data_IF_737640744047
#
_entry.id   IF_737640744047
#
_cell.length_a   1.000
_cell.length_b   1.000
_cell.length_c   1.000
_cell.angle_alpha   90.00
_cell.angle_beta   90.00
_cell.angle_gamma   90.00
#
_symmetry.space_group_name_H-M   'P 1'
#
loop_
_entity.id
_entity.type
_entity.pdbx_description
1 polymer ?
#
# COMPACT_ATOMS: atom_id res chain seq x y z
N UNK A 1 0.11 8.97 10.44
CA UNK A 1 -0.44 7.37 10.20
C UNK A 1 -1.48 6.84 11.08
N UNK A 2 -2.72 6.47 10.71
CA UNK A 2 -3.73 5.49 11.45
C UNK A 2 -3.61 4.26 10.77
N UNK A 3 -4.55 3.69 11.96
CA UNK A 3 -4.85 2.18 11.73
C UNK A 3 -6.47 2.00 11.02
N UNK A 4 -6.26 1.03 10.00
CA UNK A 4 -7.51 0.60 9.76
C UNK A 4 -7.63 -0.64 9.80
N UNK A 5 -8.85 -0.81 10.06
CA UNK A 5 -9.48 -2.31 10.75
C UNK A 5 -10.99 -2.53 10.09
N UNK A 6 -10.40 -2.69 8.85
CA UNK A 6 -12.19 -3.16 8.11
C UNK A 6 -12.32 -4.56 7.89
N UNK A 7 -13.50 -4.74 8.27
CA UNK A 7 -13.92 -5.81 8.11
C UNK A 7 -14.10 -7.13 6.92
N UNK A 8 -13.65 -8.00 6.58
CA UNK A 8 -14.40 -8.57 5.53
C UNK A 8 -15.21 -9.20 5.49
N UNK A 9 -16.11 -9.00 4.34
CA UNK A 9 -17.75 -9.79 3.81
C UNK A 9 -17.56 -11.58 4.06
N UNK A 10 -16.36 -12.16 4.05
CA UNK A 10 -16.15 -13.22 3.82
C UNK A 10 -14.68 -13.71 4.62
N UNK A 11 -14.67 -14.39 5.26
CA UNK A 11 -12.87 -14.66 5.70
C UNK A 11 -12.23 -15.16 4.72
N UNK A 12 -11.05 -14.63 4.82
CA UNK A 12 -10.05 -14.96 3.75
C UNK A 12 -9.30 -15.99 4.31
N UNK A 13 -9.24 -16.94 3.96
CA UNK A 13 -7.90 -18.28 4.28
C UNK A 13 -7.20 -18.31 3.35
N UNK A 14 -5.84 -18.92 3.18
CA UNK A 14 -5.03 -19.54 2.64
C UNK A 14 -3.61 -20.05 3.74
N UNK A 15 -2.58 -20.86 2.97
CA UNK A 15 -1.79 -21.54 4.03
C UNK A 15 -1.83 -21.25 5.17
N UNK A 16 -1.33 -19.89 5.72
CA UNK A 16 -0.58 -19.53 6.56
C UNK A 16 -1.32 -18.72 7.14
N UNK A 17 -2.83 -18.51 6.92
CA UNK A 17 -3.35 -17.83 7.94
C UNK A 17 -5.22 -17.80 7.50
N UNK A 18 -5.59 -17.45 8.52
CA UNK A 18 -7.30 -16.45 8.15
C UNK A 18 -7.61 -15.40 8.55
N UNK A 19 -7.71 -14.41 7.86
CA UNK A 19 -8.17 -13.23 8.58
C UNK A 19 -9.60 -12.86 8.38
N UNK A 20 -10.09 -12.32 8.74
CA UNK A 20 -11.71 -11.43 9.26
C UNK A 20 -11.88 -10.23 8.80
N UNK A 21 -10.42 -9.52 8.66
CA UNK A 21 -10.41 -8.13 8.88
C UNK A 21 -9.02 -7.41 8.20
N UNK A 22 -8.94 -6.40 7.82
CA UNK A 22 -7.68 -5.78 6.88
C UNK A 22 -6.95 -5.34 8.72
N UNK A 23 -5.90 -5.58 8.45
CA UNK A 23 -5.07 -4.62 9.44
C UNK A 23 -3.78 -4.05 8.83
N UNK A 24 -4.49 -2.79 8.57
CA UNK A 24 -3.72 -1.44 7.56
C UNK A 24 -3.40 -0.40 8.23
N UNK A 25 -2.00 0.33 7.68
CA UNK A 25 -1.69 1.33 7.93
C UNK A 25 -1.97 2.61 7.11
N UNK A 26 -2.82 3.70 6.97
CA UNK A 26 -2.46 4.56 6.35
C UNK A 26 -2.11 5.92 6.60
N UNK A 27 -1.04 6.50 5.77
CA UNK A 27 -0.48 7.74 6.04
C UNK A 27 -1.35 8.84 5.36
N UNK A 28 -1.43 9.72 5.75
CA UNK A 28 -1.97 11.34 5.23
C UNK A 28 -0.58 11.99 5.47
N UNK A 29 -0.30 12.67 4.15
CA UNK A 29 0.92 13.54 4.15
C UNK A 29 0.51 15.06 3.16
N UNK A 30 0.61 16.08 3.69
CA UNK A 30 -0.03 17.05 3.46
C UNK A 30 0.92 18.36 3.02
N UNK A 31 0.70 19.40 2.27
CA UNK A 31 1.65 20.19 1.57
C UNK A 31 1.41 21.35 2.52
N UNK A 32 1.82 22.67 2.35
CA UNK A 32 1.35 24.03 2.78
C UNK A 32 0.46 24.23 1.90
N UNK A 33 0.34 23.90 0.77
CA UNK A 33 -1.15 24.89 -0.29
C UNK A 33 -2.51 23.99 0.57
N UNK A 34 -2.10 22.72 1.02
CA UNK A 34 -3.54 22.20 1.76
C UNK A 34 -3.70 20.76 0.56
N UNK A 35 -2.91 20.48 -0.31
CA UNK A 35 -2.93 19.03 -1.15
C UNK A 35 -2.74 17.87 -0.05
N UNK A 36 -3.49 17.29 -0.35
CA UNK A 36 -3.02 15.53 0.27
C UNK A 36 -2.68 14.65 -0.32
N UNK A 37 -1.49 14.06 0.25
CA UNK A 37 -1.54 12.30 -0.72
C UNK A 37 -1.80 11.42 0.42
N UNK A 38 -1.95 10.39 -0.16
CA UNK A 38 -2.08 9.17 0.56
C UNK A 38 -1.55 8.17 0.29
N UNK A 39 -1.23 7.00 1.44
CA UNK A 39 -0.47 5.97 0.87
C UNK A 39 -0.87 4.86 1.72
N UNK A 40 -0.80 3.56 1.94
CA UNK A 40 -1.49 2.31 2.68
C UNK A 40 -0.51 1.06 2.73
N UNK A 41 0.02 1.20 3.74
CA UNK A 41 0.37 -0.01 4.27
C UNK A 41 -0.13 -1.71 4.67
N UNK A 42 0.31 -2.84 4.39
CA UNK A 42 -0.48 -3.77 5.05
C UNK A 42 0.74 -4.77 5.79
N UNK A 43 0.83 -4.03 6.78
CA UNK A 43 2.25 -4.86 8.18
C UNK A 43 0.98 -6.35 8.13
N UNK A 44 2.13 -7.41 7.74
CA UNK A 44 1.73 -8.64 8.14
C UNK A 44 2.79 -9.63 8.52
N UNK A 45 2.76 -10.02 9.86
CA UNK A 45 3.56 -10.79 10.49
C UNK A 45 4.04 -11.62 10.10
N UNK A 46 3.55 -12.85 9.38
CA UNK A 46 3.46 -13.65 8.79
C UNK A 46 4.01 -13.77 7.61
N UNK A 47 4.48 -12.54 7.23
CA UNK A 47 5.05 -12.28 5.79
C UNK A 47 6.11 -11.18 5.74
N UNK A 48 6.21 -10.13 6.27
CA UNK A 48 7.09 -9.13 6.92
C UNK A 48 7.75 -9.03 8.39
N UNK A 49 7.14 -9.81 8.99
CA UNK A 49 7.31 -9.84 10.78
C UNK A 49 6.61 -8.57 11.23
N UNK A 50 6.24 -7.56 10.38
CA UNK A 50 5.79 -6.38 10.95
C UNK A 50 4.10 -6.47 11.50
N UNK A 51 4.21 -5.81 12.51
CA UNK A 51 2.34 -5.49 12.93
C UNK A 51 2.13 -4.00 13.12
N UNK A 52 0.82 -3.67 12.96
CA UNK A 52 0.06 -2.73 13.50
C UNK A 52 1.12 -1.35 13.84
N UNK A 53 1.52 -2.04 14.65
CA UNK A 53 2.07 -1.40 16.49
C UNK A 53 3.78 -0.91 15.78
N UNK A 54 4.34 -1.69 15.27
CA UNK A 54 6.11 -1.51 15.02
C UNK A 54 5.75 -0.44 13.50
N UNK A 55 4.54 -0.61 12.49
CA UNK A 55 4.64 -0.05 11.46
C UNK A 55 4.63 1.64 11.92
N UNK A 56 3.58 1.65 13.24
CA UNK A 56 3.00 2.89 13.90
C UNK A 56 4.72 3.49 14.51
N UNK A 57 5.30 2.38 15.15
CA UNK A 57 7.31 2.90 15.52
C UNK A 57 7.63 3.90 14.78
N UNK A 58 7.70 2.74 13.51
CA UNK A 58 9.07 2.86 12.53
C UNK A 58 7.83 4.88 11.80
N UNK A 59 7.01 4.81 11.84
CA UNK A 59 6.49 6.29 11.30
C UNK A 59 7.01 7.53 12.37
N UNK A 60 6.46 7.33 14.11
CA UNK A 60 6.86 8.11 15.05
C UNK A 60 7.97 8.53 14.60
N UNK A 61 9.04 7.43 14.95
CA UNK A 61 10.29 7.45 15.15
C UNK A 61 11.19 8.19 13.91
N UNK A 62 10.92 8.33 12.48
CA UNK A 62 11.18 9.22 11.39
C UNK A 62 10.28 9.78 10.43
N UNK A 63 8.90 10.01 10.89
CA UNK A 63 8.56 11.54 10.57
C UNK A 63 9.00 12.58 10.58
N UNK A 64 9.82 13.60 11.44
CA UNK A 64 10.24 14.41 11.05
C UNK A 64 11.08 14.41 9.89
N UNK A 65 12.22 13.58 9.76
CA UNK A 65 12.64 13.75 8.80
C UNK A 65 11.96 13.66 7.12
N UNK A 66 10.67 12.69 6.79
CA UNK A 66 10.19 12.85 6.04
C UNK A 66 9.22 14.24 6.12
N UNK A 67 9.39 15.04 6.67
CA UNK A 67 8.64 16.75 6.61
C UNK A 67 9.43 17.23 6.09
N UNK A 68 10.50 16.91 5.88
CA UNK A 68 11.83 17.65 5.13
C UNK A 68 11.89 17.46 3.81
N UNK A 69 11.76 16.31 3.14
CA UNK A 69 12.05 15.59 2.19
C UNK A 69 10.73 16.42 1.26
N UNK A 70 11.22 17.52 0.16
CA UNK A 70 10.17 18.10 -0.33
C UNK A 70 10.58 17.75 -2.38
N UNK A 71 11.10 16.56 -2.78
CA UNK A 71 11.45 16.07 -3.73
C UNK A 71 11.18 14.50 -3.68
N UNK A 72 11.21 14.42 -4.86
CA UNK A 72 11.42 12.69 -5.20
C UNK A 72 12.86 12.59 -4.92
N UNK A 73 13.98 13.61 -5.13
CA UNK A 73 15.02 13.06 -4.98
C UNK A 73 15.79 13.19 -3.51
N UNK A 74 15.01 13.59 -2.63
CA UNK A 74 14.95 13.85 -1.11
C UNK A 74 14.40 12.24 -1.00
N UNK A 75 13.34 11.75 -1.73
CA UNK A 75 12.25 10.74 -0.97
C UNK A 75 13.89 9.56 -1.43
N UNK A 76 14.28 9.75 -2.66
CA UNK A 76 15.33 8.51 -3.04
C UNK A 76 16.38 8.34 -1.99
N UNK A 77 16.78 9.54 -1.33
CA UNK A 77 18.38 9.98 -0.94
C UNK A 77 17.99 9.60 0.31
N UNK A 78 16.70 9.76 1.01
CA UNK A 78 16.34 9.46 2.43
C UNK A 78 16.43 7.84 2.44
N UNK A 79 15.69 7.13 1.12
CA UNK A 79 15.75 5.23 0.99
C UNK A 79 16.60 4.72 0.56
N UNK A 80 17.40 5.62 0.35
CA UNK A 80 19.34 5.06 -0.01
C UNK A 80 19.85 4.93 0.71
N UNK A 81 20.09 5.53 1.79
CA UNK A 81 20.49 5.86 3.34
C UNK A 81 20.07 4.78 4.25
N UNK A 82 18.54 4.39 4.09
CA UNK A 82 18.19 3.89 4.94
C UNK A 82 17.22 2.68 4.40
N UNK A 83 18.37 1.88 3.82
CA UNK A 83 17.81 0.60 2.97
C UNK A 83 17.63 -0.22 4.22
N UNK A 84 18.67 -1.21 4.96
CA UNK A 84 18.39 -1.83 5.72
C UNK A 84 17.36 -1.92 7.01
N UNK A 85 16.96 -0.81 6.95
CA UNK A 85 15.67 -0.29 8.06
C UNK A 85 14.59 -0.43 6.96
N UNK A 86 14.29 0.19 5.88
CA UNK A 86 13.55 -0.45 5.40
C UNK A 86 13.20 -1.78 4.70
N UNK A 87 14.11 -2.89 4.50
CA UNK A 87 14.30 -3.64 4.58
C UNK A 87 13.26 -4.49 5.59
N UNK A 88 13.82 -3.83 6.86
CA UNK A 88 12.66 -4.49 8.50
C UNK A 88 11.25 -4.28 8.39
N UNK A 89 10.63 -2.98 7.87
CA UNK A 89 9.80 -2.08 7.73
C UNK A 89 8.94 -1.76 6.51
N UNK A 90 8.66 -2.97 5.39
CA UNK A 90 8.33 -2.83 4.03
C UNK A 90 7.30 -2.20 3.89
N UNK A 91 6.38 -2.97 4.77
CA UNK A 91 4.47 -2.42 4.69
C UNK A 91 4.47 -0.67 5.19
N UNK A 92 5.57 -0.29 6.36
CA UNK A 92 5.56 1.04 7.12
C UNK A 92 6.17 2.17 5.90
N UNK A 93 7.08 1.79 5.48
CA UNK A 93 7.81 2.45 4.20
C UNK A 93 6.81 2.67 3.35
N UNK A 94 6.00 1.60 2.73
CA UNK A 94 5.19 1.64 1.50
C UNK A 94 4.28 2.76 1.91
N UNK A 95 3.94 2.57 2.74
CA UNK A 95 2.53 3.98 3.21
C UNK A 95 2.89 5.16 2.91
N UNK A 96 4.59 5.00 3.86
CA UNK A 96 5.10 6.53 3.50
C UNK A 96 5.52 7.33 2.36
N UNK A 97 6.22 6.21 1.79
CA UNK A 97 6.57 6.15 -0.02
C UNK A 97 5.09 7.02 -0.83
N UNK A 98 4.47 5.96 -1.16
CA UNK A 98 3.14 6.15 -1.61
C UNK A 98 2.62 7.37 -1.54
N UNK A 99 2.20 7.63 0.28
CA UNK A 99 1.76 9.37 0.45
C UNK A 99 2.46 10.13 -0.10
N UNK A 100 3.85 10.08 0.06
CA UNK A 100 5.01 11.40 -0.98
C UNK A 100 4.76 11.39 -1.96
N UNK A 101 4.88 10.26 -2.76
CA UNK A 101 4.24 10.10 -3.79
C UNK A 101 3.20 10.50 -4.87
N UNK A 102 2.12 9.88 -3.92
CA UNK A 102 0.75 10.86 -4.32
C UNK A 102 0.73 12.35 -4.18
N UNK A 103 1.42 12.79 -2.91
CA UNK A 103 1.31 14.64 -2.46
C UNK A 103 2.44 14.66 -3.85
N UNK A 104 3.41 14.52 -4.02
CA UNK A 104 4.28 15.16 -5.48
C UNK A 104 3.70 15.19 -6.74
N UNK A 105 2.69 14.18 -7.06
CA UNK A 105 1.92 13.87 -8.01
C UNK A 105 1.26 15.20 -8.20
N UNK A 106 0.74 15.00 -7.01
CA UNK A 106 -0.44 16.55 -7.26
C UNK A 106 -0.35 17.78 -7.43
N UNK A 107 1.35 18.03 -6.53
CA UNK A 107 1.91 19.30 -6.37
C UNK A 107 2.17 19.55 -7.65
N UNK A 108 2.99 18.46 -8.57
CA UNK A 108 3.31 18.55 -9.78
C UNK A 108 2.48 19.07 -11.02
N UNK A 109 1.06 18.32 -10.34
CA UNK A 109 0.21 18.11 -11.72
C UNK A 109 0.23 17.15 -12.43
N UNK A 110 1.07 16.10 -12.29
CA UNK A 110 1.51 14.75 -12.99
C UNK A 110 0.89 13.98 -12.52
N UNK A 111 1.18 12.65 -13.70
CA UNK A 111 0.35 11.53 -12.88
C UNK A 111 2.07 10.83 -12.37
N UNK A 112 1.79 9.89 -11.53
CA UNK A 112 2.86 9.52 -10.74
C UNK A 112 4.32 8.45 -11.88
N UNK A 113 3.71 8.22 -12.53
CA UNK A 113 4.42 7.44 -13.21
C UNK A 113 5.68 8.11 -14.21
N UNK A 114 5.52 9.68 -14.45
CA UNK A 114 5.72 10.41 -15.00
C UNK A 114 7.23 11.18 -13.93
N UNK A 115 6.21 11.47 -13.02
CA UNK A 115 6.86 11.57 -11.84
C UNK A 115 8.13 10.55 -11.18
N UNK A 116 7.71 9.21 -11.35
CA UNK A 116 9.06 8.33 -11.46
C UNK A 116 9.76 8.56 -12.42
N UNK A 117 9.64 8.81 -13.59
CA UNK A 117 10.42 9.54 -15.05
C UNK A 117 10.27 8.16 -16.18
N UNK A 118 9.24 7.63 -15.70
CA UNK A 118 8.09 7.07 -16.77
C UNK A 118 7.48 7.63 -17.82
N UNK A 119 6.41 7.41 -18.95
CA UNK A 119 5.51 7.69 -19.73
C UNK A 119 4.66 7.76 -19.03
N UNK A 120 3.19 8.41 -19.54
CA UNK A 120 1.63 8.34 -18.84
C UNK A 120 1.18 6.69 -19.33
N UNK A 121 0.72 6.22 -18.59
CA UNK A 121 0.31 4.51 -19.11
C UNK A 121 -1.29 5.10 -19.50
N UNK A 122 -1.92 4.46 -20.74
CA UNK A 122 -2.79 4.39 -21.03
C UNK A 122 -3.56 3.46 -22.08
N UNK A 123 -4.39 2.89 -21.82
CA UNK A 123 -5.38 1.96 -22.33
C UNK A 123 -6.02 1.00 -21.11
N UNK A 124 -6.57 -0.23 -21.59
CA UNK A 124 -7.44 -0.93 -20.89
C UNK A 124 -5.86 -1.45 -20.01
N UNK A 125 -6.34 -1.51 -18.40
CA UNK A 125 -5.75 -2.47 -17.52
C UNK A 125 -6.29 -3.65 -17.31
N UNK A 126 -5.40 -4.48 -17.31
CA UNK A 126 -5.54 -6.48 -16.96
C UNK A 126 -5.65 -5.76 -15.27
N UNK A 127 -6.75 -6.48 -14.50
CA UNK A 127 -7.07 -6.89 -13.45
C UNK A 127 -6.94 -9.02 -13.26
N UNK A 128 -6.38 -9.26 -12.08
CA UNK A 128 -6.24 -10.84 -11.77
C UNK A 128 -7.92 -10.61 -10.81
N UNK A 129 -8.46 -11.89 -11.24
CA UNK A 129 -9.25 -12.01 -9.67
C UNK A 129 -8.55 -13.28 -8.64
N UNK A 130 -8.53 -13.63 -7.84
CA UNK A 130 -8.40 -14.60 -6.96
C UNK A 130 -9.08 -15.20 -6.28
N UNK A 131 -9.22 -16.60 -6.74
CA UNK A 131 -9.82 -17.55 -6.39
C UNK A 131 -9.63 -18.24 -5.32
N UNK A 132 -10.63 -18.42 -4.22
CA UNK A 132 -10.07 -18.80 -2.69
C UNK A 132 -10.89 -19.88 -2.33
N UNK A 133 -10.60 -20.73 -1.56
CA UNK A 133 -11.79 -21.41 -0.89
C UNK A 133 -11.34 -23.10 -0.78
N UNK A 134 -11.62 -23.31 0.77
CA UNK A 134 -11.73 -24.81 1.59
C UNK A 134 -12.08 -25.87 0.44
N UNK A 135 -13.39 -25.33 0.00
CA UNK A 135 -14.63 -25.98 -0.59
C UNK A 135 -14.66 -25.81 -1.99
N UNK A 136 -14.57 -26.79 -2.39
CA UNK A 136 -14.64 -27.20 -4.09
C UNK A 136 -15.73 -26.20 -4.50
N UNK A 137 -17.47 -26.23 -3.84
CA UNK A 137 -18.62 -25.63 -4.07
C UNK A 137 -18.57 -24.18 -4.12
N UNK A 138 -17.35 -23.75 -2.84
CA UNK A 138 -16.82 -22.09 -3.03
C UNK A 138 -16.04 -21.77 -4.08
N UNK A 139 -15.52 -22.43 -4.45
CA UNK A 139 -14.01 -22.24 -5.70
C UNK A 139 -15.00 -21.93 -6.57
N UNK A 140 -15.88 -22.79 -6.78
CA UNK A 140 -16.77 -22.74 -8.43
C UNK A 140 -17.62 -21.97 -8.25
N UNK A 141 -18.48 -21.64 -7.33
CA UNK A 141 -19.28 -20.59 -6.89
C UNK A 141 -18.60 -19.48 -7.41
N UNK A 142 -17.12 -18.90 -6.80
CA UNK A 142 -16.48 -18.06 -7.04
C UNK A 142 -16.22 -17.67 -8.74
N UNK A 143 -15.19 -18.87 -9.14
CA UNK A 143 -15.00 -19.14 -10.72
C UNK A 143 -16.66 -18.65 -11.27
N UNK A 144 -17.66 -19.01 -11.48
CA UNK A 144 -19.00 -18.60 -12.30
C UNK A 144 -19.24 -17.03 -12.20
N UNK A 145 -18.94 -16.52 -10.78
CA UNK A 145 -19.25 -15.32 -10.30
C UNK A 145 -17.79 -14.36 -11.46
N UNK A 146 -16.84 -14.63 -11.19
CA UNK A 146 -15.95 -14.02 -12.02
C UNK A 146 -16.02 -14.12 -13.68
N UNK A 147 -16.19 -15.44 -14.24
CA UNK A 147 -16.86 -15.63 -15.87
C UNK A 147 -18.00 -14.62 -16.04
N UNK A 148 -18.83 -14.46 -14.90
CA UNK A 148 -20.22 -13.70 -15.43
C UNK A 148 -19.59 -12.21 -15.34
N UNK A 149 -18.96 -12.08 -14.46
CA UNK A 149 -18.33 -10.52 -14.78
C UNK A 149 -17.17 -10.28 -15.56
N UNK A 150 -16.67 -10.98 -16.35
CA UNK A 150 -16.12 -11.25 -17.82
C UNK A 150 -14.43 -10.94 -17.39
N UNK A 151 -14.26 -11.82 -16.67
CA UNK A 151 -12.70 -12.35 -16.08
C UNK A 151 -12.46 -13.78 -16.85
N UNK A 152 -11.18 -13.57 -17.33
CA UNK A 152 -11.25 -14.58 -18.95
C UNK A 152 -9.66 -15.45 -18.32
#
# INVERSE_FOLDING_TARGET
MTSLDIPFRQAFTHASATRVKTEAVLVRAESARGLVGMGEGCPRQYVTGETVASAQEFFRSHRAEWMTCSSMDDLQTWGTAHADLIDRNPAAWCAVETACLDLLGKELEQPIEVVLGGTPLSGPFRYSAVLGGEKFSSFEKQLRQYLAAGFI
#
